data_IF_939711583312
#
_entry.id   IF_939711583312
#
_cell.length_a   1.000
_cell.length_b   1.000
_cell.length_c   1.000
_cell.angle_alpha   90.00
_cell.angle_beta   90.00
_cell.angle_gamma   90.00
#
_symmetry.space_group_name_H-M   'P 1'
#
loop_
_entity.id
_entity.type
_entity.pdbx_description
1 polymer ?
#
# COMPACT_ATOMS: atom_id res chain seq x y z
N UNK A 1 -16.00 -12.58 -6.62
CA UNK A 1 -14.84 -11.73 -5.78
C UNK A 1 -14.32 -11.97 -6.08
N UNK A 2 -13.60 -10.19 -5.31
CA UNK A 2 -12.25 -10.04 -5.32
C UNK A 2 -10.97 -10.66 -4.75
N UNK A 3 -10.01 -10.68 -5.43
CA UNK A 3 -8.67 -11.04 -5.14
C UNK A 3 -7.84 -10.63 -5.78
N UNK A 4 -6.68 -10.73 -4.70
CA UNK A 4 -5.10 -10.01 -4.99
C UNK A 4 -5.05 -10.97 -5.62
N UNK A 5 -4.62 -10.84 -7.30
CA UNK A 5 -3.02 -11.72 -7.81
C UNK A 5 -1.70 -11.57 -7.77
N UNK A 6 -1.61 -9.73 -7.87
CA UNK A 6 0.10 -9.61 -7.55
C UNK A 6 0.06 -8.30 -7.43
N UNK A 7 1.38 -7.50 -7.58
CA UNK A 7 1.42 -5.73 -7.71
C UNK A 7 2.71 -6.49 -8.55
N UNK A 8 2.52 -5.41 -9.67
CA UNK A 8 3.33 -5.48 -10.77
C UNK A 8 3.82 -3.29 -10.84
N UNK A 9 4.95 -3.17 -11.37
CA UNK A 9 5.32 -1.48 -11.41
C UNK A 9 4.80 -0.81 -12.47
N UNK A 10 4.47 0.35 -12.66
CA UNK A 10 4.49 0.42 -13.95
C UNK A 10 5.42 2.00 -13.77
N UNK A 11 6.01 1.84 -15.04
CA UNK A 11 7.48 2.51 -15.42
C UNK A 11 7.41 4.22 -15.72
N UNK A 12 6.06 4.56 -15.77
CA UNK A 12 6.01 6.02 -16.30
C UNK A 12 5.75 7.19 -14.74
N UNK A 13 5.96 6.75 -13.70
CA UNK A 13 5.23 7.19 -12.15
C UNK A 13 6.18 7.74 -11.53
N UNK A 14 7.94 7.56 -11.34
CA UNK A 14 8.90 7.48 -10.71
C UNK A 14 10.02 8.85 -10.83
N UNK A 15 9.77 9.01 -9.49
CA UNK A 15 11.04 10.32 -9.01
C UNK A 15 12.51 8.99 -8.24
N UNK A 16 13.23 8.66 -8.73
CA UNK A 16 14.10 8.04 -8.39
C UNK A 16 14.85 8.37 -6.71
N UNK A 17 14.76 7.78 -5.85
CA UNK A 17 15.80 7.98 -4.64
C UNK A 17 14.89 8.59 -3.55
N UNK A 18 13.49 9.68 -3.98
CA UNK A 18 12.65 9.96 -3.36
C UNK A 18 11.74 8.92 -2.55
N UNK A 19 11.35 8.87 -0.92
CA UNK A 19 10.01 8.42 -0.23
C UNK A 19 8.85 8.57 -1.35
N UNK A 20 8.46 7.86 -1.24
CA UNK A 20 7.81 6.30 -0.93
C UNK A 20 8.64 5.71 -1.89
N UNK A 21 9.33 5.53 -2.74
CA UNK A 21 10.21 4.77 -3.86
C UNK A 21 11.62 4.54 -3.71
N UNK A 22 12.06 5.10 -2.72
CA UNK A 22 13.44 4.46 -1.87
C UNK A 22 13.23 3.80 -0.63
N UNK A 23 11.89 3.16 -0.42
CA UNK A 23 12.35 2.21 0.37
C UNK A 23 11.86 0.45 0.37
N UNK A 24 12.80 -0.20 1.01
CA UNK A 24 13.18 -1.58 0.44
C UNK A 24 12.27 -2.47 -0.10
N UNK A 25 11.19 -2.56 0.69
CA UNK A 25 9.71 -3.02 0.34
C UNK A 25 9.61 -2.55 -0.98
N UNK A 26 9.16 -1.18 -1.40
CA UNK A 26 8.36 -0.51 -2.41
C UNK A 26 9.52 -0.98 -4.22
N UNK A 27 11.10 -0.75 -3.36
CA UNK A 27 12.21 -1.48 -4.63
C UNK A 27 11.96 -3.05 -4.46
N UNK A 28 11.62 -3.61 -3.42
CA UNK A 28 11.85 -5.17 -4.11
C UNK A 28 10.91 -5.02 -5.09
N UNK A 29 9.05 -4.77 -5.05
CA UNK A 29 7.73 -5.03 -5.74
C UNK A 29 8.61 -4.79 -6.87
N UNK A 30 9.12 -3.40 -7.36
CA UNK A 30 9.85 -2.48 -8.48
C UNK A 30 10.45 -3.93 -9.20
N UNK A 31 11.76 -4.37 -8.86
CA UNK A 31 13.04 -5.14 -9.41
C UNK A 31 11.97 -6.25 -9.83
N UNK A 32 11.43 -6.89 -8.78
CA UNK A 32 11.03 -8.17 -8.89
C UNK A 32 9.20 -8.34 -9.04
N UNK A 33 8.81 -7.66 -9.00
CA UNK A 33 6.84 -8.00 -8.56
C UNK A 33 6.35 -8.93 -7.84
N UNK A 34 5.08 -8.61 -7.49
CA UNK A 34 5.00 -9.51 -6.03
C UNK A 34 3.77 -9.99 -6.67
N UNK A 35 4.11 -11.59 -6.51
CA UNK A 35 2.48 -12.49 -6.55
C UNK A 35 2.00 -13.04 -5.15
N UNK A 36 0.49 -12.80 -5.27
CA UNK A 36 0.20 -12.99 -4.24
C UNK A 36 -0.55 -14.96 -4.26
N UNK A 37 0.30 -15.79 -3.89
CA UNK A 37 -0.05 -17.17 -4.05
C UNK A 37 -0.94 -17.84 -2.88
N UNK A 38 -1.20 -17.22 -2.02
CA UNK A 38 -2.06 -17.89 -1.14
C UNK A 38 -2.96 -16.86 -0.54
N UNK A 39 -4.20 -17.02 -0.24
CA UNK A 39 -5.45 -16.21 0.49
C UNK A 39 -5.32 -15.39 1.70
N UNK A 40 -4.12 -15.61 2.11
CA UNK A 40 -3.76 -14.81 3.33
C UNK A 40 -2.47 -14.79 2.80
N UNK A 41 -1.68 -13.37 2.92
CA UNK A 41 -0.46 -13.15 2.38
C UNK A 41 0.26 -12.10 3.77
N UNK A 42 1.03 -12.44 4.60
CA UNK A 42 1.92 -11.40 5.78
C UNK A 42 3.18 -11.06 5.12
N UNK A 43 2.77 -9.50 5.06
CA UNK A 43 4.12 -8.76 5.44
C UNK A 43 4.50 -8.48 6.30
N UNK A 44 5.99 -9.05 6.77
CA UNK A 44 6.90 -8.99 7.63
C UNK A 44 8.21 -8.54 7.65
N UNK A 45 8.77 -7.46 8.67
CA UNK A 45 9.83 -6.94 8.47
C UNK A 45 10.04 -5.93 9.74
N UNK A 46 11.45 -5.01 9.53
CA UNK A 46 11.25 -4.00 10.43
C UNK A 46 10.91 -2.65 10.42
N UNK A 47 10.53 -2.08 10.88
CA UNK A 47 9.96 -0.83 11.22
C UNK A 47 10.25 -0.06 9.99
N UNK A 48 9.93 1.08 9.08
CA UNK A 48 10.03 1.68 8.14
C UNK A 48 10.98 1.15 7.22
N UNK A 49 11.18 -0.03 7.10
CA UNK A 49 10.91 -1.18 5.71
C UNK A 49 10.12 -0.86 4.24
N UNK A 50 8.88 0.13 4.38
CA UNK A 50 8.18 0.30 3.52
C UNK A 50 6.89 -0.70 3.56
N UNK A 51 6.72 -1.50 4.43
CA UNK A 51 5.04 -2.64 4.34
C UNK A 51 4.08 -1.92 4.67
N UNK A 52 3.58 -0.81 5.24
CA UNK A 52 2.33 -0.32 4.98
C UNK A 52 2.27 0.61 3.47
N UNK A 53 3.41 1.55 3.25
CA UNK A 53 3.50 1.98 2.23
C UNK A 53 3.01 0.99 0.92
N UNK A 54 3.18 -0.48 1.07
CA UNK A 54 2.88 -1.59 0.14
C UNK A 54 1.42 -1.91 0.14
N UNK A 55 1.19 -1.61 0.90
CA UNK A 55 -0.57 -1.83 2.03
C UNK A 55 -0.77 -0.49 1.12
N UNK A 56 -0.68 0.50 1.44
CA UNK A 56 -1.53 1.23 1.05
C UNK A 56 -1.43 1.73 -0.65
N UNK A 57 -0.67 1.28 -1.32
CA UNK A 57 -0.67 1.46 -2.78
C UNK A 57 -1.80 0.60 -3.34
N UNK A 58 -1.86 -0.59 -2.70
CA UNK A 58 -3.06 -1.42 -2.42
C UNK A 58 -4.21 -0.90 -2.58
N UNK A 59 -4.45 -0.46 -1.24
CA UNK A 59 -5.93 0.44 -0.97
C UNK A 59 -6.03 1.91 -1.49
N UNK A 60 -5.19 2.55 -2.27
CA UNK A 60 -5.29 3.53 -3.24
C UNK A 60 -5.54 3.01 -4.76
N UNK A 61 -5.79 2.03 -5.16
CA UNK A 61 -5.93 1.44 -6.40
C UNK A 61 -6.80 0.85 -6.31
N UNK A 62 -7.28 0.06 -5.11
CA UNK A 62 -8.51 -0.39 -5.04
C UNK A 62 -9.81 0.73 -4.97
N UNK A 63 -11.28 0.53 -5.06
CA UNK A 63 -11.93 0.93 -4.30
C UNK A 63 -12.43 1.03 -3.26
N UNK A 64 -12.54 1.86 -2.31
CA UNK A 64 -12.79 1.87 -0.98
C UNK A 64 -14.51 1.57 -0.54
N UNK A 65 -14.78 0.46 -1.05
CA UNK A 65 -16.17 0.02 -0.57
C UNK A 65 -16.79 0.34 1.14
N UNK A 66 -17.10 1.07 1.10
CA UNK A 66 -17.83 1.55 2.14
C UNK A 66 -17.79 2.86 2.92
N UNK A 67 -17.26 3.99 2.57
CA UNK A 67 -16.78 4.94 3.68
C UNK A 67 -17.49 5.21 3.88
N UNK A 68 -18.53 5.03 4.92
CA UNK A 68 -19.85 6.19 5.41
C UNK A 68 -18.70 7.30 5.76
N UNK A 69 -18.99 8.21 5.99
CA UNK A 69 -18.54 9.93 6.28
C UNK A 69 -18.42 9.72 7.61
N UNK A 70 -17.19 9.36 8.18
CA UNK A 70 -16.99 9.25 9.39
C UNK A 70 -16.66 10.65 9.92
N UNK A 71 -17.95 11.54 9.98
CA UNK A 71 -18.06 13.29 10.25
C UNK A 71 -17.15 13.18 12.12
N UNK A 72 -15.86 13.55 12.07
CA UNK A 72 -16.18 13.71 13.48
C UNK A 72 -16.26 15.08 14.02
N UNK A 73 -17.22 15.08 15.04
CA UNK A 73 -18.10 15.95 15.82
C UNK A 73 -17.10 16.85 16.17
N UNK A 74 -16.76 18.04 16.26
CA UNK A 74 -15.90 18.83 16.96
C UNK A 74 -16.59 18.78 18.39
N UNK A 75 -15.12 18.47 19.19
CA UNK A 75 -15.42 18.11 20.34
C UNK A 75 -15.23 19.45 21.26
N UNK A 76 -16.14 20.59 21.37
CA UNK A 76 -16.34 21.94 22.44
C UNK A 76 -16.01 20.94 23.61
N UNK A 77 -14.72 20.78 24.15
CA UNK A 77 -14.88 20.98 25.74
C UNK A 77 -15.26 22.74 26.30
N UNK A 78 -16.25 22.65 27.97
CA UNK A 78 -16.73 23.60 28.47
C UNK A 78 -15.64 24.92 28.47
#
# INVERSE_FOLDING_TARGET
>A
MLHLRGLTYDSNAWRDGQHPFNVAAVQHVRDHGLRFKHPVTFFVGENGTGKTTVLESIAARYPRLGRSRLTSTPSARP
#
